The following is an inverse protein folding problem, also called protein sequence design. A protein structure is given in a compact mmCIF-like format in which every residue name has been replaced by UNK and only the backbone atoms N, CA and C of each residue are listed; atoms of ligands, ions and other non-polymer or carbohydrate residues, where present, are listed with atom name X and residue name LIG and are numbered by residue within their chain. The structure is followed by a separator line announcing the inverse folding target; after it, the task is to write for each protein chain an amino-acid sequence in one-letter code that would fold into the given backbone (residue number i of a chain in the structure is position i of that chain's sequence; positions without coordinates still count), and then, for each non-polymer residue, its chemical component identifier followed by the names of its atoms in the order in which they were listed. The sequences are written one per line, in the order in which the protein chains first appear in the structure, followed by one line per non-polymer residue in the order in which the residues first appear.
data_IF_192186255426
#
_entry.id   IF_192186255426
#
_cell.length_a   1.000
_cell.length_b   1.000
_cell.length_c   1.000
_cell.angle_alpha   90.00
_cell.angle_beta   90.00
_cell.angle_gamma   90.00
#
_symmetry.space_group_name_H-M   'P 1'
#
loop_
_entity.id
_entity.type
_entity.pdbx_description
1 polymer ?
#
# COMPACT_ATOMS: atom_id res chain seq x y z
N UNK A 1 28.05 40.10 72.74
CA UNK A 1 29.81 39.29 72.38
C UNK A 1 28.79 37.80 72.66
N UNK A 2 29.25 37.17 72.10
CA UNK A 2 28.99 35.53 71.94
C UNK A 2 28.30 34.94 70.55
N UNK A 3 29.35 35.00 69.49
CA UNK A 3 30.00 33.12 69.29
C UNK A 3 28.87 32.20 68.79
N UNK A 4 28.88 31.95 67.32
CA UNK A 4 28.83 30.28 66.28
C UNK A 4 27.90 29.29 66.57
N UNK A 5 27.10 29.51 65.73
CA UNK A 5 27.38 28.22 64.97
C UNK A 5 26.70 27.87 63.64
N UNK A 6 27.62 28.06 63.06
CA UNK A 6 27.24 27.65 61.00
C UNK A 6 26.68 26.60 60.91
N UNK A 7 25.35 26.60 60.54
CA UNK A 7 24.30 25.25 60.02
C UNK A 7 24.78 25.16 58.18
N UNK A 8 25.39 24.31 58.03
CA UNK A 8 25.76 23.91 57.06
C UNK A 8 24.05 23.49 56.18
N UNK A 9 23.78 23.89 55.37
CA UNK A 9 22.34 23.70 54.86
C UNK A 9 22.45 22.61 53.20
N UNK A 10 22.57 21.34 53.56
CA UNK A 10 22.49 20.68 52.05
C UNK A 10 21.75 21.09 50.97
N UNK A 11 23.22 21.47 50.40
CA UNK A 11 22.92 21.46 48.58
C UNK A 11 22.47 20.37 48.52
N UNK A 12 20.75 20.30 47.95
CA UNK A 12 20.07 19.43 46.61
C UNK A 12 18.95 19.73 46.49
N UNK A 13 19.34 20.62 45.33
CA UNK A 13 18.20 20.36 44.33
C UNK A 13 18.95 20.47 43.15
N UNK A 14 18.79 19.10 42.27
CA UNK A 14 19.58 18.75 40.98
C UNK A 14 18.15 19.33 40.13
N UNK A 15 17.96 20.21 39.77
CA UNK A 15 16.62 20.55 38.85
C UNK A 15 17.43 19.83 37.41
N UNK A 16 17.24 19.14 37.17
CA UNK A 16 17.42 17.90 35.66
C UNK A 16 15.73 17.49 35.59
N UNK A 17 14.56 18.53 35.92
CA UNK A 17 13.32 18.50 34.32
C UNK A 17 14.01 18.31 33.11
N UNK A 18 14.70 17.49 32.66
CA UNK A 18 14.65 17.01 31.05
C UNK A 18 13.23 16.28 30.68
N UNK A 19 12.45 16.80 30.68
CA UNK A 19 10.87 16.55 30.05
C UNK A 19 11.51 17.34 28.64
N UNK A 20 12.03 17.23 28.16
CA UNK A 20 12.27 17.32 26.49
C UNK A 20 11.14 16.65 26.17
N UNK A 21 10.11 17.40 25.59
CA UNK A 21 9.12 16.89 24.37
C UNK A 21 8.79 15.52 24.25
N UNK A 22 8.16 15.11 24.43
CA UNK A 22 7.00 14.33 23.79
C UNK A 22 7.29 14.01 22.58
N UNK A 23 8.09 12.48 22.82
CA UNK A 23 8.26 11.34 21.77
C UNK A 23 6.90 10.82 21.86
N UNK A 24 5.96 11.08 21.24
CA UNK A 24 4.81 10.70 20.80
C UNK A 24 5.26 9.62 19.53
N UNK A 25 4.71 8.44 19.89
CA UNK A 25 5.13 7.42 18.81
C UNK A 25 4.48 8.17 17.83
N UNK A 26 4.93 8.89 16.75
CA UNK A 26 4.03 9.41 15.72
C UNK A 26 2.91 8.29 15.12
N UNK A 27 2.05 8.44 15.18
CA UNK A 27 0.93 7.45 15.02
C UNK A 27 0.96 7.12 13.67
N UNK A 28 1.08 6.00 12.84
CA UNK A 28 1.76 5.51 11.85
C UNK A 28 0.90 6.58 10.50
N UNK A 29 1.70 6.89 9.64
CA UNK A 29 1.56 8.39 8.97
C UNK A 29 0.46 6.89 8.03
N UNK A 30 -0.66 7.70 7.55
CA UNK A 30 -1.81 7.25 6.86
C UNK A 30 -0.63 6.05 5.65
N UNK A 31 0.27 5.71 4.85
CA UNK A 31 0.77 5.23 4.47
C UNK A 31 1.45 3.79 4.96
N UNK A 32 1.78 3.47 6.44
CA UNK A 32 2.42 3.12 7.25
C UNK A 32 0.92 1.82 7.50
N UNK A 33 0.10 2.80 8.18
CA UNK A 33 -1.87 1.87 8.30
C UNK A 33 -1.90 1.34 6.96
N UNK A 34 -1.40 1.82 5.85
CA UNK A 34 -2.15 1.02 4.64
C UNK A 34 -1.37 0.21 4.36
N UNK A 35 0.07 -0.25 4.83
CA UNK A 35 1.10 -0.69 4.56
C UNK A 35 0.38 -2.04 5.10
N UNK A 36 0.26 -2.01 6.49
CA UNK A 36 0.05 -3.16 6.93
C UNK A 36 -1.33 -3.91 6.67
N UNK A 37 -2.16 -3.25 5.95
CA UNK A 37 -3.37 -4.01 5.58
C UNK A 37 -3.09 -4.39 3.96
N UNK A 38 -2.43 -3.56 3.35
CA UNK A 38 -1.90 -3.98 1.76
C UNK A 38 -0.55 -5.07 1.51
N UNK A 39 -0.12 -5.16 2.30
CA UNK A 39 0.71 -6.29 2.47
C UNK A 39 0.66 -7.57 2.47
N UNK A 40 1.09 -8.73 1.71
CA UNK A 40 1.02 -9.84 1.75
C UNK A 40 0.11 -10.49 0.06
N UNK A 41 -0.67 -11.29 0.41
CA UNK A 41 -1.09 -12.45 -0.92
C UNK A 41 -2.79 -11.48 -0.96
N UNK A 42 -2.66 -11.55 -2.28
CA UNK A 42 -4.33 -11.19 -2.73
C UNK A 42 -4.09 -12.09 -4.39
N UNK A 43 -5.88 -12.49 -3.88
CA UNK A 43 -6.27 -13.23 -5.00
C UNK A 43 -7.64 -13.01 -5.07
N UNK A 44 -8.67 -13.60 -6.22
CA UNK A 44 -10.21 -13.49 -6.58
C UNK A 44 -10.79 -14.48 -5.81
N UNK A 45 -10.34 -15.33 -4.88
CA UNK A 45 -11.22 -16.05 -3.74
C UNK A 45 -12.32 -16.94 -3.99
N UNK A 46 -11.98 -17.46 -4.82
CA UNK A 46 -12.82 -18.64 -5.74
C UNK A 46 -14.12 -17.51 -6.20
N UNK A 47 -14.12 -16.38 -6.54
CA UNK A 47 -15.01 -15.77 -7.19
C UNK A 47 -15.76 -14.78 -6.16
N UNK A 48 -15.14 -14.34 -5.17
CA UNK A 48 -15.18 -13.60 -4.02
C UNK A 48 -14.49 -11.88 -4.79
N UNK A 49 -13.86 -12.43 -5.45
CA UNK A 49 -12.76 -11.05 -6.27
C UNK A 49 -13.29 -11.03 -7.54
N UNK A 50 -13.20 -9.81 -8.02
CA UNK A 50 -13.67 -9.70 -9.66
C UNK A 50 -12.83 -8.61 -10.42
N UNK A 51 -12.36 -8.77 -11.75
CA UNK A 51 -11.67 -8.01 -12.95
C UNK A 51 -12.66 -7.51 -13.84
N UNK A 52 -13.37 -6.14 -13.63
CA UNK A 52 -13.76 -5.63 -14.59
C UNK A 52 -13.23 -4.72 -15.42
N UNK A 53 -13.33 -4.65 -16.49
CA UNK A 53 -12.76 -3.86 -18.29
C UNK A 53 -13.95 -2.95 -18.08
N UNK A 54 -14.28 -1.25 -18.13
CA UNK A 54 -15.36 -0.48 -18.22
C UNK A 54 -16.66 -1.08 -17.90
N UNK A 55 -16.73 -1.93 -17.11
CA UNK A 55 -18.19 -2.05 -15.98
C UNK A 55 -18.40 -4.02 -16.76
N UNK A 56 -17.43 -4.24 -17.76
CA UNK A 56 -17.87 -5.84 -18.02
C UNK A 56 -16.41 -6.89 -16.95
N UNK A 57 -17.08 -7.93 -16.81
CA UNK A 57 -16.68 -8.74 -16.50
C UNK A 57 -15.62 -10.02 -17.16
N UNK A 58 -14.37 -9.58 -16.84
CA UNK A 58 -13.30 -10.44 -17.82
C UNK A 58 -12.55 -11.43 -16.72
N UNK A 59 -12.96 -11.68 -15.69
CA UNK A 59 -12.40 -12.59 -14.45
C UNK A 59 -11.92 -13.69 -15.18
N UNK A 60 -12.46 -14.51 -16.06
CA UNK A 60 -12.85 -15.48 -16.79
C UNK A 60 -11.32 -15.52 -17.10
N UNK A 61 -10.64 -14.11 -17.97
CA UNK A 61 -9.69 -14.50 -18.72
C UNK A 61 -8.56 -14.64 -17.85
N UNK A 62 -8.45 -14.43 -16.51
CA UNK A 62 -7.32 -14.32 -15.65
C UNK A 62 -7.51 -15.25 -14.38
N UNK A 63 -7.31 -16.86 -14.72
CA UNK A 63 -7.58 -18.06 -14.04
C UNK A 63 -6.33 -17.97 -12.74
N UNK A 64 -6.62 -17.99 -11.70
CA UNK A 64 -5.45 -17.99 -10.72
C UNK A 64 -4.52 -16.52 -10.52
N UNK A 65 -5.54 -15.51 -11.05
CA UNK A 65 -4.84 -14.13 -10.90
C UNK A 65 -4.17 -13.96 -9.59
N UNK A 66 -2.93 -13.64 -9.36
CA UNK A 66 -2.55 -13.39 -7.74
C UNK A 66 -1.34 -12.01 -7.79
N UNK A 67 -1.93 -11.10 -6.57
CA UNK A 67 -0.92 -9.86 -6.84
C UNK A 67 -0.77 -10.08 -5.52
N UNK A 68 0.89 -9.78 -4.99
CA UNK A 68 1.24 -9.47 -3.86
C UNK A 68 2.30 -8.10 -3.50
N UNK A 69 2.42 -7.99 -2.21
CA UNK A 69 3.41 -6.55 -2.08
C UNK A 69 3.53 -7.17 -1.06
N UNK A 70 5.12 -6.42 -0.86
CA UNK A 70 5.78 -6.59 0.47
C UNK A 70 6.64 -5.06 0.13
N UNK A 71 7.08 -4.62 1.63
CA UNK A 71 7.89 -3.37 1.15
C UNK A 71 8.62 -2.87 0.05
N UNK A 72 8.28 -2.04 -0.79
CA UNK A 72 8.94 -1.59 -2.16
C UNK A 72 8.99 -2.45 -3.18
N UNK A 73 8.16 -4.19 -2.62
CA UNK A 73 8.22 -4.71 -3.50
C UNK A 73 6.67 -5.20 -4.56
N UNK A 74 6.49 -5.83 -5.88
CA UNK A 74 5.06 -6.33 -5.96
C UNK A 74 5.69 -7.99 -6.75
N UNK A 75 4.66 -8.35 -6.64
CA UNK A 75 4.17 -10.08 -7.84
C UNK A 75 3.27 -10.04 -8.06
N UNK A 76 3.29 -10.47 -9.32
CA UNK A 76 1.71 -10.85 -10.15
C UNK A 76 1.69 -12.29 -10.87
N UNK A 77 1.04 -13.02 -10.79
CA UNK A 77 0.73 -14.13 -11.26
C UNK A 77 -0.71 -14.50 -12.26
N UNK A 78 -0.47 -14.74 -13.53
CA UNK A 78 -1.50 -14.49 -14.42
C UNK A 78 -2.06 -13.07 -14.84
N UNK A 79 -1.18 -12.15 -14.15
CA UNK A 79 -1.55 -10.75 -14.64
C UNK A 79 -1.72 -10.50 -15.98
N UNK A 80 -1.50 -11.21 -16.91
CA UNK A 80 -0.55 -10.59 -18.04
C UNK A 80 -0.31 -9.34 -18.58
N UNK A 81 -1.36 -8.30 -19.28
CA UNK A 81 -0.16 -7.40 -19.97
C UNK A 81 -0.67 -6.52 -18.70
N UNK A 82 -1.88 -6.75 -17.85
CA UNK A 82 -2.30 -5.88 -16.97
C UNK A 82 -0.65 -5.27 -15.89
N UNK A 83 0.19 -6.29 -15.12
CA UNK A 83 0.52 -6.18 -14.51
C UNK A 83 2.29 -6.69 -14.68
N UNK A 84 3.53 -6.88 -14.95
CA UNK A 84 4.80 -7.07 -14.75
C UNK A 84 4.35 -8.21 -13.69
N UNK A 85 5.07 -9.50 -13.69
CA UNK A 85 5.06 -10.64 -13.19
C UNK A 85 6.05 -10.61 -11.45
N UNK A 86 6.93 -9.27 -11.76
CA UNK A 86 7.18 -8.38 -10.34
C UNK A 86 7.44 -7.29 -11.16
N UNK A 87 7.82 -6.67 -10.12
CA UNK A 87 8.46 -5.02 -10.17
C UNK A 87 8.52 -4.40 -8.45
N UNK A 88 8.74 -2.77 -9.01
CA UNK A 88 8.74 -1.80 -7.23
C UNK A 88 7.74 -1.30 -7.72
N UNK A 89 7.26 -0.88 -6.43
CA UNK A 89 6.00 0.23 -6.26
C UNK A 89 6.29 1.49 -4.82
N UNK A 90 5.67 2.56 -5.15
CA UNK A 90 5.78 3.26 -4.58
C UNK A 90 4.02 4.22 -3.84
N UNK A 91 3.80 4.85 -2.91
CA UNK A 91 2.86 5.22 -2.93
C UNK A 91 2.94 6.60 -3.52
N UNK A 92 1.56 7.29 -4.20
CA UNK A 92 1.65 7.84 -5.00
C UNK A 92 1.56 9.09 -4.89
N UNK A 93 0.87 9.00 -3.35
CA UNK A 93 0.45 10.09 -2.24
C UNK A 93 0.78 10.47 -1.04
N UNK A 94 0.09 11.27 -0.30
CA UNK A 94 0.53 11.14 1.31
C UNK A 94 -0.84 10.54 1.95
N UNK A 95 -1.91 10.15 1.22
CA UNK A 95 -3.23 9.66 1.97
C UNK A 95 -3.12 8.45 1.90
N UNK A 96 -2.03 7.91 1.11
CA UNK A 96 -2.08 6.54 0.63
C UNK A 96 -3.15 6.01 -0.09
N UNK A 97 -3.67 6.74 -1.19
CA UNK A 97 -4.64 6.45 -2.37
C UNK A 97 -4.24 6.34 -3.86
N UNK A 98 -2.95 6.22 -4.11
CA UNK A 98 -2.87 6.12 -4.92
C UNK A 98 -1.52 5.21 -4.94
N UNK A 99 -0.97 3.98 -5.99
CA UNK A 99 0.09 3.35 -6.11
C UNK A 99 0.80 3.36 -7.11
N UNK A 100 2.21 3.55 -7.34
CA UNK A 100 2.74 4.08 -8.63
C UNK A 100 3.57 2.86 -8.43
N UNK A 101 3.28 1.68 -9.75
CA UNK A 101 4.37 0.86 -9.78
C UNK A 101 5.52 1.48 -11.24
N UNK A 102 6.55 -0.06 -11.35
CA UNK A 102 7.22 0.85 -11.80
C UNK A 102 7.86 0.84 -13.30
N UNK A 103 6.10 0.10 -13.99
CA UNK A 103 6.30 -0.04 -15.73
C UNK A 103 5.33 1.72 -15.91
N UNK A 104 5.34 2.66 -14.69
CA UNK A 104 4.36 3.57 -14.98
C UNK A 104 3.20 3.76 -14.82
N UNK A 105 2.33 2.61 -14.18
CA UNK A 105 1.01 2.21 -14.10
C UNK A 105 1.04 3.36 -12.54
N UNK A 106 -0.39 4.20 -12.30
CA UNK A 106 -0.72 4.35 -11.19
C UNK A 106 -2.05 4.16 -11.17
N UNK A 107 -2.10 3.14 -9.78
CA UNK A 107 -3.18 2.51 -9.61
C UNK A 107 -4.10 3.08 -8.22
N UNK A 108 -5.12 3.51 -8.43
CA UNK A 108 -6.03 4.43 -7.77
C UNK A 108 -7.26 3.58 -6.43
N UNK A 109 -6.58 3.41 -5.36
CA UNK A 109 -7.45 2.68 -4.61
C UNK A 109 -8.58 3.61 -3.91
N UNK A 110 -9.81 2.24 -4.82
CA UNK A 110 -11.45 2.96 -4.28
C UNK A 110 -12.14 2.11 -2.59
N UNK A 111 -10.82 0.59 -2.52
CA UNK A 111 -10.95 0.15 -0.90
C UNK A 111 -10.26 -0.23 -1.00
N UNK A 112 -9.62 -0.15 0.74
CA UNK A 112 -8.60 -1.60 1.32
C UNK A 112 -8.82 -1.16 2.75
N UNK A 113 -9.10 -2.59 2.90
CA UNK A 113 -9.17 -3.36 4.25
C UNK A 113 -8.95 -4.76 4.18
N UNK A 114 -8.76 -5.25 5.77
CA UNK A 114 -8.49 -6.82 5.85
C UNK A 114 -8.44 -7.34 4.83
N UNK A 115 -9.76 -7.67 4.60
CA UNK A 115 -10.43 -8.53 3.44
C UNK A 115 -10.01 -8.29 2.38
N UNK A 116 -10.08 -7.31 1.76
CA UNK A 116 -10.01 -6.58 0.07
C UNK A 116 -9.75 -5.39 0.13
N UNK A 117 -8.90 -5.61 -1.17
CA UNK A 117 -8.39 -4.62 -1.60
C UNK A 117 -9.20 -4.45 -2.95
N UNK A 118 -9.91 -3.30 -2.98
CA UNK A 118 -10.33 -2.63 -5.09
C UNK A 118 -10.10 -1.67 -5.16
N UNK A 119 -8.99 -1.52 -6.79
CA UNK A 119 -8.30 -0.08 -7.26
C UNK A 119 -8.78 -0.76 -8.67
N UNK A 120 -8.05 0.71 -9.13
CA UNK A 120 -8.64 1.61 -10.69
C UNK A 120 -7.78 1.21 -11.54
N UNK A 121 -7.24 1.71 -12.71
CA UNK A 121 -6.44 1.88 -13.16
C UNK A 121 -6.81 1.98 -14.84
N UNK A 122 -6.24 2.99 -15.92
CA UNK A 122 -6.59 3.04 -16.99
C UNK A 122 -5.35 2.10 -18.06
N UNK A 123 -5.78 0.96 -19.10
CA UNK A 123 -4.69 0.20 -19.29
C UNK A 123 -4.99 0.42 -20.99
N UNK A 124 -4.26 1.07 -21.62
CA UNK A 124 -4.03 1.63 -22.84
C UNK A 124 -3.93 0.30 -23.70
N UNK A 125 -3.96 -0.83 -23.42
CA UNK A 125 -4.32 -2.75 -24.33
C UNK A 125 -2.80 -2.68 -25.23
N UNK A 126 -2.27 -4.23 -25.03
CA UNK A 126 -1.91 -4.51 -25.58
C UNK A 126 -1.80 -4.51 -27.37
N UNK A 127 -0.45 -4.04 -27.62
CA UNK A 127 -0.82 -4.39 -29.17
C UNK A 127 0.03 -5.65 -29.16
N UNK A 128 -0.64 -6.63 -29.48
CA UNK A 128 -0.12 -7.79 -29.61
C UNK A 128 0.63 -7.75 -30.95
N UNK A 129 1.68 -7.86 -31.61
CA UNK A 129 3.17 -8.00 -32.03
C UNK A 129 2.20 -8.53 -33.55
N UNK A 130 0.97 -9.63 -33.37
CA UNK A 130 0.58 -10.33 -34.26
C UNK A 130 -1.12 -9.83 -34.84
N UNK A 131 -1.28 -8.51 -34.41
CA UNK A 131 -2.45 -8.28 -34.44
C UNK A 131 -3.83 -8.67 -33.83
N UNK A 132 -3.63 -9.95 -33.08
CA UNK A 132 -4.66 -10.59 -32.03
C UNK A 132 -5.07 -9.86 -30.97
N UNK A 133 -5.81 -9.07 -30.41
CA UNK A 133 -6.17 -8.56 -29.15
C UNK A 133 -6.48 -10.27 -28.29
N UNK A 134 -5.28 -10.23 -27.66
CA UNK A 134 -5.53 -11.31 -26.57
C UNK A 134 -6.96 -10.53 -25.51
N UNK A 135 -8.12 -11.61 -24.98
CA UNK A 135 -8.78 -11.29 -24.42
C UNK A 135 -8.45 -10.78 -22.90
N UNK A 136 -7.23 -10.69 -22.71
CA UNK A 136 -6.32 -10.56 -21.75
C UNK A 136 -5.02 -9.05 -21.98
N UNK A 137 -5.70 -8.23 -21.19
CA UNK A 137 -4.72 -6.87 -21.55
C UNK A 137 -5.66 -5.72 -22.58
N UNK A 138 -7.38 -6.10 -22.60
CA UNK A 138 -7.59 -5.02 -23.34
C UNK A 138 -8.01 -4.11 -23.26
N UNK A 139 -7.72 -2.88 -23.95
CA UNK A 139 -7.87 -0.82 -23.55
C UNK A 139 -9.18 -1.24 -23.24
N UNK A 140 -9.22 -0.17 -21.75
CA UNK A 140 -10.02 0.04 -20.79
C UNK A 140 -9.87 0.51 -19.74
N UNK A 141 -10.64 1.11 -18.75
CA UNK A 141 -10.82 1.10 -16.93
C UNK A 141 -10.35 -0.38 -16.68
N UNK A 142 -9.82 -0.76 -15.45
CA UNK A 142 -9.92 -1.84 -14.85
C UNK A 142 -10.48 -1.27 -13.61
N UNK A 143 -11.34 -2.23 -13.27
CA UNK A 143 -11.71 -2.05 -11.77
C UNK A 143 -11.15 -3.46 -11.34
N UNK A 144 -10.50 -4.00 -10.49
CA UNK A 144 -10.06 -5.37 -9.72
C UNK A 144 -10.16 -4.85 -8.31
N UNK A 145 -11.30 -6.35 -8.00
CA UNK A 145 -10.88 -6.37 -6.58
C UNK A 145 -10.65 -7.94 -5.99
N UNK A 146 -9.66 -7.89 -5.15
CA UNK A 146 -9.30 -9.40 -4.71
C UNK A 146 -9.55 -9.45 -3.10
N UNK A 147 -9.26 -10.10 -2.15
CA UNK A 147 -9.14 -10.83 -1.46
C UNK A 147 -8.41 -11.45 -0.77
N UNK A 148 -8.18 -11.82 0.95
CA UNK A 148 -6.85 -12.35 1.36
C UNK A 148 -7.85 -13.62 2.31
#
# INVERSE_FOLDING_TARGET
MKRISILIILAFVVVLSSCKDDDVPSAPNARERAFEILGGNWDLGNGAGRIEVDGTDVSANYPGFTLSFTDGGYTTTNGADLFNASGTWQWGDEEARTIKVDDGKEVTISLLNANRFTFTFSHAGGSSANGTNTSNGIEGNYTISVVK
#
